data_IF_666234968627
#
_entry.id   IF_666234968627
#
_cell.length_a   1.000
_cell.length_b   1.000
_cell.length_c   1.000
_cell.angle_alpha   90.00
_cell.angle_beta   90.00
_cell.angle_gamma   90.00
#
_symmetry.space_group_name_H-M   'P 1'
#
loop_
_entity.id
_entity.type
_entity.pdbx_description
1 polymer ?
#
# COMPACT_ATOMS: atom_id res chain seq x y z
N UNK A 1 44.28 19.65 77.95
CA UNK A 1 45.48 20.10 77.02
C UNK A 1 44.75 20.12 75.43
N UNK A 2 45.13 21.15 74.94
CA UNK A 2 44.26 21.90 74.29
C UNK A 2 44.28 20.97 72.71
N UNK A 3 43.34 21.36 71.99
CA UNK A 3 42.73 21.41 70.84
C UNK A 3 41.37 22.01 70.17
N UNK A 4 41.53 22.85 69.61
CA UNK A 4 41.04 23.86 68.94
C UNK A 4 40.72 23.21 67.59
N UNK A 5 39.58 23.31 66.59
CA UNK A 5 39.19 23.26 65.39
C UNK A 5 38.07 23.76 65.15
N UNK A 6 37.51 24.73 64.13
CA UNK A 6 36.90 25.66 63.82
C UNK A 6 35.84 25.08 62.98
N UNK A 7 34.53 26.63 63.27
CA UNK A 7 32.89 26.31 62.08
C UNK A 7 33.74 25.85 61.07
N UNK A 8 32.38 25.82 60.26
CA UNK A 8 31.95 26.63 58.96
C UNK A 8 30.36 26.19 58.35
N UNK A 9 29.71 26.70 58.95
CA UNK A 9 27.98 26.90 58.15
C UNK A 9 28.49 26.92 56.64
N UNK A 10 27.81 26.37 56.15
CA UNK A 10 26.96 26.88 54.49
C UNK A 10 25.35 26.17 54.03
N UNK A 11 24.28 27.10 53.78
CA UNK A 11 23.31 26.39 53.14
C UNK A 11 23.30 27.81 52.06
N UNK A 12 22.08 27.07 51.21
CA UNK A 12 22.70 26.34 49.72
C UNK A 12 22.70 27.08 48.83
N UNK A 13 23.55 26.49 47.59
CA UNK A 13 23.80 27.30 46.64
C UNK A 13 22.29 26.50 45.68
N UNK A 14 21.22 27.29 45.77
CA UNK A 14 19.58 26.98 44.63
C UNK A 14 20.53 27.16 43.18
N UNK A 15 21.21 26.35 42.59
CA UNK A 15 20.85 25.65 41.23
C UNK A 15 19.46 25.61 40.36
N UNK A 16 19.63 27.01 39.84
CA UNK A 16 18.17 27.45 38.92
C UNK A 16 17.75 26.07 38.27
N UNK A 17 17.01 25.40 38.37
CA UNK A 17 15.96 24.20 37.47
C UNK A 17 15.94 25.37 36.68
N UNK A 18 16.91 25.20 35.53
CA UNK A 18 16.39 25.86 33.87
C UNK A 18 15.79 24.70 33.34
N UNK A 19 14.30 25.36 33.11
CA UNK A 19 13.00 24.14 32.84
C UNK A 19 13.24 24.52 31.29
N UNK A 20 13.97 23.34 30.77
CA UNK A 20 14.06 23.08 29.25
C UNK A 20 13.03 22.79 28.65
N UNK A 21 12.76 24.37 27.51
CA UNK A 21 11.45 24.58 27.28
C UNK A 21 11.69 23.23 26.40
N UNK A 22 10.46 22.55 26.49
CA UNK A 22 9.92 21.51 25.52
C UNK A 22 10.32 21.75 24.21
N UNK A 23 11.49 21.38 23.38
CA UNK A 23 11.59 20.82 22.02
C UNK A 23 10.32 19.71 21.20
N UNK A 24 9.77 19.49 21.71
CA UNK A 24 8.90 18.40 21.90
C UNK A 24 7.38 18.02 21.22
N UNK A 25 7.17 20.01 21.16
CA UNK A 25 6.07 20.63 21.06
C UNK A 25 5.82 21.02 19.88
N UNK A 26 6.84 21.22 18.94
CA UNK A 26 7.45 22.26 17.77
C UNK A 26 6.93 20.96 16.51
N UNK A 27 8.00 19.77 16.83
CA UNK A 27 8.25 18.43 16.15
C UNK A 27 7.01 17.85 15.81
N UNK A 28 6.19 17.75 16.95
CA UNK A 28 4.98 16.84 17.11
C UNK A 28 3.71 17.44 16.37
N UNK A 29 3.85 18.89 16.48
CA UNK A 29 2.82 19.83 15.03
C UNK A 29 3.32 19.76 14.02
N UNK A 30 4.27 19.51 13.77
CA UNK A 30 5.12 19.75 12.37
C UNK A 30 5.12 18.22 11.73
N UNK A 31 4.46 17.20 12.78
CA UNK A 31 4.42 15.85 12.48
C UNK A 31 2.92 15.26 12.19
N UNK A 32 1.61 16.10 13.32
CA UNK A 32 0.83 16.16 12.93
C UNK A 32 0.32 17.09 11.46
N UNK A 33 0.87 18.23 11.19
CA UNK A 33 0.38 18.94 10.12
C UNK A 33 0.94 17.48 8.48
N UNK A 34 1.78 17.21 8.89
CA UNK A 34 2.12 16.42 7.47
C UNK A 34 1.47 15.27 7.51
N UNK A 35 0.88 14.97 8.72
CA UNK A 35 0.25 13.62 8.69
C UNK A 35 -1.17 13.43 8.06
N UNK A 36 -1.90 15.30 8.24
CA UNK A 36 -2.62 15.84 7.86
C UNK A 36 -3.02 16.24 6.41
N UNK A 37 -1.81 16.82 5.95
CA UNK A 37 -1.33 16.76 4.58
C UNK A 37 -1.67 15.60 4.00
N UNK A 38 -1.06 14.01 4.34
CA UNK A 38 -0.57 13.00 3.68
C UNK A 38 -2.47 12.87 3.55
N UNK A 39 -2.85 12.81 4.70
CA UNK A 39 -4.32 12.02 4.43
C UNK A 39 -5.10 12.68 3.44
N UNK A 40 -4.89 13.83 3.35
CA UNK A 40 -5.60 14.84 2.00
C UNK A 40 -5.22 14.65 1.47
N UNK A 41 -4.39 14.53 0.52
CA UNK A 41 -4.02 13.92 -0.63
C UNK A 41 -4.33 12.35 -1.22
N UNK A 42 -4.01 11.86 0.11
CA UNK A 42 -4.32 10.65 -0.29
C UNK A 42 -6.19 10.35 -0.33
N UNK A 43 -7.28 11.16 0.27
CA UNK A 43 -8.70 11.34 -0.39
C UNK A 43 -8.73 11.67 -1.39
N UNK A 44 -8.25 12.74 -2.02
CA UNK A 44 -8.20 13.21 -2.95
C UNK A 44 -7.68 12.18 -3.86
N UNK A 45 -6.66 11.49 -4.07
CA UNK A 45 -6.23 10.88 -4.94
C UNK A 45 -7.12 9.83 -5.28
N UNK A 46 -8.17 8.76 -3.41
CA UNK A 46 -9.39 8.56 -4.14
C UNK A 46 -10.28 8.75 -5.03
N UNK A 47 -10.79 9.79 -4.61
CA UNK A 47 -11.49 10.71 -5.19
C UNK A 47 -11.35 10.46 -6.80
N UNK A 48 -10.33 10.74 -7.27
CA UNK A 48 -9.85 10.59 -8.96
C UNK A 48 -10.13 9.48 -9.32
N UNK A 49 -10.24 8.57 -9.33
CA UNK A 49 -10.14 6.92 -9.51
C UNK A 49 -11.60 7.01 -10.17
N UNK A 50 -12.23 6.64 -11.35
CA UNK A 50 -13.01 5.90 -11.51
C UNK A 50 -14.19 5.14 -11.33
N UNK A 51 -15.05 5.14 -11.09
CA UNK A 51 -15.54 3.92 -11.15
C UNK A 51 -16.14 2.92 -11.64
N UNK A 52 -15.72 1.85 -11.43
CA UNK A 52 -15.97 0.59 -12.26
C UNK A 52 -14.43 0.61 -12.99
N UNK A 53 -13.32 1.63 -12.73
CA UNK A 53 -12.53 0.59 -12.95
C UNK A 53 -11.12 -0.34 -11.94
N UNK A 54 -10.17 -0.94 -12.60
CA UNK A 54 -10.07 -1.78 -12.10
C UNK A 54 -8.39 -1.91 -12.15
N UNK A 55 -7.66 -2.06 -11.28
CA UNK A 55 -6.20 -1.68 -11.27
C UNK A 55 -5.52 -3.02 -10.41
N UNK A 56 -4.43 -3.06 -11.31
CA UNK A 56 -3.16 -4.47 -10.27
C UNK A 56 -2.63 -3.12 -9.84
N UNK A 57 -2.86 -3.68 -8.09
CA UNK A 57 -1.80 -2.77 -7.10
C UNK A 57 -0.62 -3.47 -6.53
N UNK A 58 0.75 -2.74 -6.83
CA UNK A 58 1.73 -3.08 -6.43
C UNK A 58 2.34 -2.56 -5.32
N UNK A 59 2.48 -3.62 -4.21
CA UNK A 59 3.23 -2.89 -2.73
C UNK A 59 4.59 -3.91 -2.90
N UNK A 60 5.46 -2.61 -2.24
CA UNK A 60 7.07 -3.49 -1.70
C UNK A 60 6.76 -4.49 -0.83
N UNK A 61 7.73 -5.16 -1.00
CA UNK A 61 7.93 -6.77 0.27
C UNK A 61 9.02 -6.63 1.24
N UNK A 62 10.12 -5.69 0.91
CA UNK A 62 11.38 -5.61 1.26
C UNK A 62 11.75 -3.99 1.37
N UNK A 63 12.37 -3.13 2.40
CA UNK A 63 13.48 -2.42 2.43
C UNK A 63 14.64 -2.63 2.95
N UNK A 64 15.80 -2.36 2.15
CA UNK A 64 15.83 -1.71 0.58
C UNK A 64 14.97 -2.45 -0.21
N UNK A 65 13.88 -1.95 -1.54
CA UNK A 65 13.15 -2.75 -2.03
C UNK A 65 13.69 -3.65 -3.36
N UNK A 66 13.84 -5.26 -3.63
CA UNK A 66 14.48 -5.26 -4.63
C UNK A 66 14.06 -5.44 -5.86
N UNK A 67 14.49 -5.35 -7.20
CA UNK A 67 13.49 -5.59 -8.40
C UNK A 67 12.81 -6.50 -8.88
N UNK A 68 12.28 -6.30 -9.55
CA UNK A 68 10.73 -7.18 -9.24
C UNK A 68 10.04 -7.55 -8.45
N UNK A 69 10.39 -7.23 -7.05
CA UNK A 69 9.85 -8.46 -5.39
C UNK A 69 8.69 -7.46 -5.22
N UNK A 70 7.56 -7.73 -5.93
CA UNK A 70 6.44 -6.90 -5.21
C UNK A 70 5.18 -8.22 -4.38
N UNK A 71 4.29 -6.80 -3.76
CA UNK A 71 3.09 -8.04 -3.56
C UNK A 71 2.20 -7.59 -4.10
N UNK A 72 1.40 -8.60 -4.89
CA UNK A 72 0.07 -8.24 -5.88
C UNK A 72 -0.82 -8.41 -5.51
N UNK A 73 -1.69 -7.72 -5.66
CA UNK A 73 -3.41 -7.79 -5.53
C UNK A 73 -3.92 -6.95 -6.88
N UNK A 74 -5.30 -7.01 -6.75
CA UNK A 74 -6.39 -6.09 -7.55
C UNK A 74 -6.76 -4.92 -7.03
N UNK A 75 -7.49 -3.88 -7.16
CA UNK A 75 -8.76 -2.82 -6.44
C UNK A 75 -9.19 -2.96 -7.61
N UNK A 76 -10.75 -3.29 -7.21
CA UNK A 76 -11.91 -3.08 -7.78
C UNK A 76 -12.68 -1.53 -7.60
N UNK A 77 -12.52 -0.52 -7.90
CA UNK A 77 -13.44 0.79 -7.68
C UNK A 77 -14.79 0.89 -7.99
N UNK A 78 -15.37 0.58 -7.48
CA UNK A 78 -17.22 0.73 -7.58
C UNK A 78 -17.57 1.28 -6.62
N UNK A 79 -16.93 2.32 -5.70
CA UNK A 79 -17.79 3.47 -5.10
C UNK A 79 -16.82 5.23 -4.43
N UNK A 80 -17.27 5.63 -4.57
CA UNK A 80 -16.74 7.55 -4.34
C UNK A 80 -15.73 7.07 -3.42
N UNK A 81 -16.39 6.28 -1.86
CA UNK A 81 -15.71 6.08 -0.80
C UNK A 81 -14.59 4.89 -1.14
N UNK A 82 -14.85 4.35 -2.36
CA UNK A 82 -13.74 3.32 -2.78
C UNK A 82 -13.86 1.90 -3.26
N UNK A 83 -13.79 0.56 -2.76
CA UNK A 83 -13.67 -0.66 -3.48
C UNK A 83 -13.18 -1.78 -2.77
N UNK A 84 -13.20 -3.26 -3.42
CA UNK A 84 -12.89 -3.81 -3.28
C UNK A 84 -11.32 -4.28 -3.27
N UNK A 85 -10.23 -4.58 -2.55
CA UNK A 85 -9.26 -5.18 -2.61
C UNK A 85 -9.06 -6.47 -3.06
N UNK A 86 -8.52 -7.48 -3.81
CA UNK A 86 -8.21 -8.97 -4.06
C UNK A 86 -7.06 -9.08 -3.82
N UNK A 87 -6.56 -10.06 -2.81
CA UNK A 87 -5.15 -10.87 -2.78
C UNK A 87 -5.30 -12.10 -2.54
N UNK A 88 -3.99 -12.81 -2.58
CA UNK A 88 -3.42 -14.04 -1.21
C UNK A 88 -2.14 -13.88 -0.49
N UNK A 89 -2.46 -13.93 0.42
CA UNK A 89 -1.32 -13.88 1.43
C UNK A 89 -0.78 -15.47 1.97
N UNK A 90 0.63 -15.48 2.18
CA UNK A 90 1.34 -16.32 2.64
C UNK A 90 0.66 -16.42 4.54
N UNK A 91 0.00 -17.55 4.76
CA UNK A 91 -0.28 -17.85 5.84
C UNK A 91 0.36 -19.33 6.45
N UNK A 92 1.49 -18.95 7.83
CA UNK A 92 2.03 -20.31 7.94
C UNK A 92 2.74 -21.43 6.56
N UNK A 93 1.88 -22.26 6.62
CA UNK A 93 2.58 -23.34 5.52
C UNK A 93 1.97 -23.09 4.21
N UNK A 94 0.75 -22.07 4.23
CA UNK A 94 -0.09 -22.32 3.16
C UNK A 94 -0.37 -20.79 2.19
N UNK A 95 -1.58 -20.70 1.86
CA UNK A 95 -1.83 -19.21 1.10
C UNK A 95 -3.30 -18.96 1.76
N UNK A 96 -3.63 -18.07 2.34
CA UNK A 96 -5.19 -17.62 2.33
C UNK A 96 -5.05 -16.26 1.04
N UNK A 97 -6.52 -16.06 1.29
CA UNK A 97 -7.46 -15.05 0.78
C UNK A 97 -7.70 -14.15 2.00
N UNK A 98 -7.54 -13.19 1.33
CA UNK A 98 -7.88 -11.96 2.22
C UNK A 98 -8.37 -10.44 1.17
N UNK A 99 -9.33 -10.96 1.02
CA UNK A 99 -10.47 -9.91 -0.23
C UNK A 99 -11.74 -9.59 0.89
N UNK A 100 -11.47 -7.73 0.55
CA UNK A 100 -12.20 -6.77 1.65
C UNK A 100 -12.72 -5.81 1.30
N UNK A 101 -13.76 -5.26 1.08
CA UNK A 101 -14.26 -3.65 1.25
C UNK A 101 -12.97 -2.67 1.73
N UNK A 102 -12.21 -1.58 1.10
CA UNK A 102 -11.46 -0.53 1.49
C UNK A 102 -11.76 0.76 1.22
N UNK A 103 -12.29 1.73 1.99
CA UNK A 103 -11.51 3.06 1.49
C UNK A 103 -9.91 3.65 1.75
N UNK A 104 -9.50 2.80 1.49
CA UNK A 104 -8.06 3.09 2.23
C UNK A 104 -7.01 2.65 1.56
N UNK A 105 -6.60 2.20 0.22
CA UNK A 105 -6.24 1.66 -1.12
C UNK A 105 -4.99 2.51 -1.43
N UNK A 106 -4.58 3.63 -0.88
CA UNK A 106 -3.60 4.70 -0.82
C UNK A 106 -2.86 4.93 0.27
N UNK A 107 -3.92 4.52 1.36
CA UNK A 107 -3.56 4.05 2.94
C UNK A 107 -2.26 3.19 3.34
N UNK A 108 -1.68 2.43 2.44
CA UNK A 108 -0.82 1.35 2.66
C UNK A 108 0.88 2.10 2.53
N UNK A 109 1.31 1.88 3.75
CA UNK A 109 3.02 2.41 3.80
C UNK A 109 3.57 1.69 2.34
N UNK A 110 3.40 0.71 2.09
CA UNK A 110 4.17 -0.14 1.29
C UNK A 110 3.40 -0.18 -0.53
N UNK A 111 2.42 0.80 -0.39
CA UNK A 111 2.12 0.67 -1.58
C UNK A 111 2.63 1.33 -2.47
N UNK A 112 3.22 0.83 -3.74
CA UNK A 112 3.93 1.21 -4.50
C UNK A 112 3.44 2.29 -6.00
N UNK A 113 2.39 1.30 -6.14
CA UNK A 113 1.63 2.04 -7.68
C UNK A 113 0.34 1.37 -8.21
N UNK A 114 -0.56 2.37 -8.47
CA UNK A 114 -1.65 1.74 -9.03
C UNK A 114 -1.75 1.04 -10.15
N UNK A 115 -2.11 -0.04 -11.46
CA UNK A 115 -2.08 0.05 -12.57
C UNK A 115 -3.31 -0.03 -13.14
N UNK A 116 -3.82 0.38 -13.56
CA UNK A 116 -5.14 0.81 -14.21
C UNK A 116 -5.18 -0.22 -15.67
N UNK A 117 -6.20 -0.98 -15.36
CA UNK A 117 -6.53 -2.22 -16.67
C UNK A 117 -7.36 -2.06 -17.27
N UNK A 118 -8.73 -1.74 -16.96
CA UNK A 118 -9.74 -1.99 -17.35
C UNK A 118 -10.74 -0.69 -16.53
N UNK A 119 -11.72 -0.53 -17.60
CA UNK A 119 -12.71 0.27 -17.25
C UNK A 119 -14.23 -0.80 -17.24
N UNK A 120 -14.38 -1.37 -16.32
CA UNK A 120 -15.50 -2.34 -16.28
C UNK A 120 -17.21 -1.84 -16.04
N UNK A 121 -18.07 -2.17 -16.75
CA UNK A 121 -19.53 -2.14 -17.05
C UNK A 121 -20.26 -2.76 -15.69
N UNK A 122 -21.03 -1.79 -15.26
CA UNK A 122 -21.45 -2.37 -14.18
C UNK A 122 -22.51 -3.37 -14.43
N UNK A 123 -23.17 -4.00 -15.18
CA UNK A 123 -23.54 -5.91 -15.45
C UNK A 123 -22.25 -6.58 -15.46
N UNK A 124 -21.09 -6.29 -15.85
CA UNK A 124 -20.11 -7.20 -15.25
C UNK A 124 -19.42 -7.09 -13.91
N UNK A 125 -19.98 -6.08 -13.44
CA UNK A 125 -19.02 -6.04 -11.75
C UNK A 125 -19.89 -7.26 -10.92
N UNK A 126 -20.46 -7.90 -10.65
CA UNK A 126 -20.75 -9.36 -10.46
C UNK A 126 -19.88 -10.45 -10.99
N UNK A 127 -19.63 -10.48 -12.49
CA UNK A 127 -18.69 -11.50 -13.04
C UNK A 127 -17.51 -11.57 -12.22
N UNK A 128 -16.83 -10.14 -12.25
CA UNK A 128 -15.51 -9.64 -11.51
C UNK A 128 -15.70 -10.35 -10.58
N UNK A 129 -16.17 -9.84 -9.41
CA UNK A 129 -16.40 -10.69 -7.78
C UNK A 129 -16.27 -12.16 -8.01
N UNK A 130 -17.25 -12.99 -8.81
CA UNK A 130 -17.19 -13.91 -9.62
C UNK A 130 -16.04 -14.53 -9.43
N UNK A 131 -15.18 -14.15 -10.56
CA UNK A 131 -13.97 -14.59 -10.98
C UNK A 131 -12.92 -14.27 -10.57
N UNK A 132 -12.68 -13.49 -9.70
CA UNK A 132 -11.68 -13.14 -7.98
C UNK A 132 -11.56 -13.84 -7.15
N UNK A 133 -12.83 -14.36 -6.99
CA UNK A 133 -12.85 -15.57 -5.93
C UNK A 133 -13.15 -17.44 -6.47
N UNK A 134 -12.92 -17.29 -7.57
CA UNK A 134 -12.51 -18.95 -8.39
C UNK A 134 -11.66 -19.53 -7.88
N UNK A 135 -10.91 -19.25 -7.32
CA UNK A 135 -9.63 -19.95 -6.90
C UNK A 135 -9.71 -20.53 -5.45
N UNK A 136 -10.43 -19.54 -4.84
CA UNK A 136 -10.88 -19.43 -3.63
C UNK A 136 -10.49 -20.68 -2.58
N UNK A 137 -11.08 -21.74 -3.22
CA UNK A 137 -11.50 -23.25 -2.65
C UNK A 137 -10.00 -23.89 -2.52
N UNK A 138 -9.32 -23.93 -3.48
CA UNK A 138 -8.34 -24.63 -4.49
C UNK A 138 -7.08 -23.72 -4.70
N UNK A 139 -6.41 -22.75 -3.76
CA UNK A 139 -5.50 -21.93 -3.90
C UNK A 139 -4.59 -22.74 -3.45
N UNK A 140 -4.46 -23.85 -2.49
CA UNK A 140 -2.84 -24.17 -1.68
C UNK A 140 -2.78 -25.50 -2.80
N UNK A 141 -3.82 -25.89 -4.16
CA UNK A 141 -3.70 -26.89 -5.01
C UNK A 141 -2.98 -26.40 -6.20
N UNK A 142 -2.86 -25.03 -5.94
CA UNK A 142 -1.92 -24.35 -7.46
C UNK A 142 -0.61 -24.74 -7.33
N UNK A 143 0.10 -25.38 -8.43
CA UNK A 143 1.74 -25.31 -8.21
C UNK A 143 2.27 -24.18 -8.35
N UNK A 144 3.37 -24.04 -7.55
CA UNK A 144 3.82 -22.68 -7.40
C UNK A 144 3.67 -21.59 -6.77
N UNK A 145 2.39 -21.79 -6.03
CA UNK A 145 1.36 -20.43 -6.05
C UNK A 145 2.13 -19.14 -5.45
N UNK A 146 1.63 -18.29 -5.80
CA UNK A 146 2.03 -16.75 -5.12
C UNK A 146 0.75 -16.31 -5.16
N UNK A 147 1.10 -14.72 -4.48
CA UNK A 147 0.42 -13.56 -5.04
C UNK A 147 0.59 -13.30 -6.39
N UNK A 148 1.89 -13.54 -7.21
CA UNK A 148 1.95 -13.32 -8.30
C UNK A 148 1.38 -14.11 -9.16
N UNK A 149 1.30 -15.22 -8.71
CA UNK A 149 0.89 -16.64 -9.65
C UNK A 149 -0.27 -16.52 -9.62
N UNK A 150 -1.15 -16.40 -8.64
CA UNK A 150 -2.46 -16.11 -8.14
C UNK A 150 -3.39 -15.08 -9.24
N UNK A 151 -2.51 -14.02 -8.96
CA UNK A 151 -3.07 -12.82 -10.09
C UNK A 151 -3.06 -13.19 -11.16
N UNK A 152 -1.85 -13.96 -12.02
CA UNK A 152 -1.80 -13.58 -13.29
C UNK A 152 -2.84 -14.72 -13.76
N UNK A 153 -3.17 -16.09 -12.94
CA UNK A 153 -4.22 -16.84 -13.17
C UNK A 153 -5.77 -16.18 -12.93
N UNK A 154 -6.01 -14.87 -12.56
CA UNK A 154 -7.14 -14.62 -12.24
C UNK A 154 -7.20 -13.34 -13.13
N UNK A 155 -6.19 -13.04 -13.28
CA UNK A 155 -6.09 -12.44 -14.82
C UNK A 155 -6.54 -12.58 -16.32
N UNK A 156 -5.71 -13.87 -16.57
CA UNK A 156 -5.98 -14.76 -17.95
C UNK A 156 -7.64 -14.86 -17.32
N UNK A 157 -8.28 -15.48 -16.56
CA UNK A 157 -9.71 -15.82 -16.65
C UNK A 157 -10.68 -14.29 -17.14
N UNK A 158 -10.13 -13.20 -16.61
CA UNK A 158 -10.52 -11.83 -16.83
C UNK A 158 -10.17 -11.50 -18.27
N UNK A 159 -9.47 -11.71 -19.22
CA UNK A 159 -9.02 -11.38 -20.67
C UNK A 159 -10.20 -12.52 -21.28
N UNK A 160 -10.47 -13.59 -20.72
CA UNK A 160 -11.08 -14.82 -21.52
C UNK A 160 -12.12 -14.45 -20.92
N UNK A 161 -12.69 -13.35 -20.30
CA UNK A 161 -14.70 -13.21 -19.91
C UNK A 161 -14.36 -11.73 -20.62
N UNK A 162 -13.46 -10.94 -21.81
CA UNK A 162 -13.47 -10.27 -22.27
C UNK A 162 -13.80 -9.22 -21.04
N UNK A 163 -13.44 -9.29 -19.57
CA UNK A 163 -12.93 -7.99 -18.76
C UNK A 163 -11.54 -6.93 -18.95
N UNK A 164 -10.89 -7.31 -18.78
CA UNK A 164 -9.43 -7.09 -19.31
C UNK A 164 -9.32 -6.87 -21.39
N UNK A 165 -9.13 -6.15 -21.69
CA UNK A 165 -9.09 -5.83 -23.13
C UNK A 165 -7.07 -5.95 -23.25
N UNK A 166 -6.73 -7.19 -22.98
CA UNK A 166 -4.99 -7.12 -23.00
C UNK A 166 -4.65 -8.68 -24.04
N UNK A 167 -3.73 -8.34 -24.84
CA UNK A 167 -3.39 -9.57 -26.08
C UNK A 167 -2.57 -10.52 -24.94
N UNK A 168 -2.09 -10.30 -24.10
CA UNK A 168 -0.79 -11.11 -23.58
C UNK A 168 -1.03 -10.31 -21.98
N UNK A 169 -1.28 -11.53 -20.60
CA UNK A 169 -0.57 -11.39 -19.28
C UNK A 169 0.25 -11.22 -18.98
N UNK A 170 1.17 -11.88 -19.91
CA UNK A 170 2.88 -11.70 -19.92
C UNK A 170 3.19 -10.64 -20.30
N UNK A 171 3.09 -9.68 -21.14
CA UNK A 171 3.04 -8.31 -21.59
C UNK A 171 2.10 -7.87 -20.55
N UNK A 172 1.35 -7.68 -19.63
CA UNK A 172 1.20 -7.26 -18.51
C UNK A 172 1.93 -7.07 -17.45
N UNK A 173 2.19 -8.46 -17.29
CA UNK A 173 2.88 -8.65 -16.14
C UNK A 173 4.32 -7.69 -15.89
N UNK A 174 4.91 -7.70 -17.01
CA UNK A 174 6.50 -7.23 -17.46
C UNK A 174 6.32 -5.57 -17.13
N UNK A 175 5.17 -4.79 -17.78
CA UNK A 175 4.82 -4.00 -17.78
C UNK A 175 4.23 -3.34 -16.52
N UNK A 176 4.12 -4.04 -15.82
CA UNK A 176 3.51 -4.02 -13.78
C UNK A 176 4.97 -3.87 -13.35
N UNK A 177 6.04 -4.94 -13.74
CA UNK A 177 7.32 -4.65 -13.38
C UNK A 177 8.14 -3.49 -13.43
N UNK A 178 8.06 -3.21 -14.71
CA UNK A 178 8.81 -1.74 -15.42
C UNK A 178 8.28 -0.86 -14.52
N UNK A 179 7.21 -0.42 -14.55
CA UNK A 179 5.96 0.42 -13.34
C UNK A 179 6.33 0.25 -11.87
N UNK A 180 6.30 -0.88 -11.35
CA UNK A 180 6.57 -1.19 -10.19
C UNK A 180 8.09 -0.92 -9.88
N UNK A 181 9.18 -0.64 -10.63
CA UNK A 181 10.52 -0.42 -10.67
C UNK A 181 10.91 0.75 -10.12
N UNK A 182 10.38 1.83 -11.34
CA UNK A 182 10.31 2.92 -11.68
C UNK A 182 9.59 3.90 -10.42
N UNK A 183 8.86 3.35 -9.84
CA UNK A 183 8.38 4.07 -8.28
C UNK A 183 8.63 3.12 -6.86
N UNK A 184 9.40 2.21 -7.13
CA UNK A 184 9.95 1.51 -5.39
C UNK A 184 10.81 2.41 -5.03
N UNK A 185 11.25 3.32 -5.36
CA UNK A 185 11.92 4.41 -4.47
C UNK A 185 11.58 5.40 -3.67
N UNK A 186 10.44 5.83 -4.33
CA UNK A 186 9.86 7.06 -3.51
C UNK A 186 8.67 6.22 -2.96
N UNK A 187 8.43 4.64 -3.29
CA UNK A 187 7.78 3.88 -2.66
C UNK A 187 8.34 3.69 -1.08
N UNK A 188 9.61 3.33 -1.38
CA UNK A 188 10.58 3.10 0.07
C UNK A 188 10.96 4.58 1.00
N UNK A 189 10.77 5.48 0.68
CA UNK A 189 10.41 7.22 0.92
C UNK A 189 9.53 7.78 1.35
N UNK A 190 8.39 6.63 1.07
CA UNK A 190 6.84 7.09 1.74
C UNK A 190 6.71 8.93 0.87
N UNK A 191 7.19 8.88 -0.37
CA UNK A 191 6.23 9.90 -1.23
C UNK A 191 5.00 9.56 -1.06
N UNK A 192 4.13 10.26 -0.70
CA UNK A 192 2.24 10.72 -1.22
C UNK A 192 2.51 11.76 -1.98
N UNK A 193 1.40 11.32 -2.61
CA UNK A 193 0.26 10.04 -2.99
C UNK A 193 0.97 9.22 -3.55
N UNK A 194 0.84 7.85 -4.02
CA UNK A 194 0.93 7.25 -4.36
C UNK A 194 0.85 7.12 -6.17
N UNK A 195 1.21 7.05 -7.13
CA UNK A 195 0.87 7.33 -8.21
C UNK A 195 -0.15 5.89 -8.76
N UNK A 196 -0.99 6.78 -9.55
CA UNK A 196 -1.77 5.44 -10.68
C UNK A 196 -1.78 5.99 -12.26
N UNK A 197 -1.19 5.18 -12.87
CA UNK A 197 -0.37 4.45 -14.19
C UNK A 197 -1.66 3.77 -14.86
N UNK A 198 -1.80 4.24 -16.05
CA UNK A 198 -2.67 3.80 -17.43
C UNK A 198 -1.54 2.74 -17.54
N UNK A 199 -1.89 1.59 -17.52
CA UNK A 199 -1.64 0.17 -18.62
C UNK A 199 -1.47 0.85 -20.11
N UNK A 200 -0.46 0.54 -20.57
CA UNK A 200 0.15 0.57 -22.24
C UNK A 200 -0.34 -0.57 -22.89
N UNK A 201 -0.56 -1.41 -22.72
CA UNK A 201 -1.09 -2.68 -23.07
C UNK A 201 -2.29 -3.30 -22.60
N UNK A 202 -3.20 -2.60 -22.29
CA UNK A 202 -4.66 -2.70 -21.74
C UNK A 202 -5.39 -1.75 -23.19
N UNK A 203 -6.35 -2.32 -23.74
CA UNK A 203 -7.25 -1.42 -24.17
C UNK A 203 -8.25 -1.12 -23.02
N UNK A 204 -8.03 0.04 -22.47
CA UNK A 204 -8.75 0.66 -21.42
C UNK A 204 -10.00 1.67 -21.98
#
# INVERSE_FOLDING_TARGET
MFGKSTKSSTVPSQAGSERSKSTVAPARQAARERALEIKRLQEEALSKLPIGSLYIVLYLRSDPHEPNNFHWGFYFHTAIEGGTKYHIKNFGIGWITDHGQTSGVFKSNFLCVLVHIATVPQEKHAQVHQTMKSLDSNINSIPGISCRVWLLSILQMLIQHGIVRSSSYTELEQECFTIGNQHSSRAADNDQPRPVVRSRVCAI
#
